data_IF_156426885148
#
_entry.id   IF_156426885148
#
_cell.length_a   1.000
_cell.length_b   1.000
_cell.length_c   1.000
_cell.angle_alpha   90.00
_cell.angle_beta   90.00
_cell.angle_gamma   90.00
#
_symmetry.space_group_name_H-M   'P 1'
#
loop_
_entity.id
_entity.type
_entity.pdbx_description
1 polymer ?
#
# COMPACT_ATOMS: atom_id res chain seq x y z
N UNK A 1 17.60 3.40 -9.28
CA UNK A 1 16.80 3.68 -7.99
C UNK A 1 16.93 3.16 -6.83
N UNK A 2 17.01 3.93 -5.62
CA UNK A 2 16.95 2.95 -4.43
C UNK A 2 15.68 2.67 -4.27
N UNK A 3 15.85 1.40 -3.28
CA UNK A 3 15.03 0.75 -3.11
C UNK A 3 13.41 1.38 -2.33
N UNK A 4 14.06 2.65 -1.49
CA UNK A 4 13.23 3.66 -0.76
C UNK A 4 12.81 4.26 -1.31
N UNK A 5 13.02 4.55 -2.73
CA UNK A 5 12.76 5.15 -3.74
C UNK A 5 11.82 4.71 -4.73
N UNK A 6 11.22 3.64 -4.74
CA UNK A 6 10.45 3.24 -5.40
C UNK A 6 9.63 2.88 -4.55
N UNK A 7 9.66 2.90 -3.06
CA UNK A 7 8.88 2.50 -2.72
C UNK A 7 7.75 3.65 -2.13
N UNK A 8 8.75 5.19 -2.04
CA UNK A 8 8.26 5.98 -2.13
C UNK A 8 7.42 6.43 -3.60
N UNK A 9 7.95 6.41 -4.29
CA UNK A 9 7.05 6.72 -6.08
C UNK A 9 5.82 5.80 -5.69
N UNK A 10 5.67 4.44 -5.30
CA UNK A 10 4.58 4.38 -5.25
C UNK A 10 3.33 4.49 -3.93
N UNK A 11 3.98 4.89 -2.74
CA UNK A 11 3.23 5.39 -1.59
C UNK A 11 2.25 6.95 -2.46
N UNK A 12 3.53 7.77 -3.14
CA UNK A 12 3.07 8.96 -3.61
C UNK A 12 2.14 9.08 -4.72
N UNK A 13 2.14 7.63 -5.52
CA UNK A 13 0.73 7.46 -6.30
C UNK A 13 -0.54 6.74 -5.69
N UNK A 14 0.01 5.77 -4.90
CA UNK A 14 -1.53 5.77 -4.05
C UNK A 14 -2.25 6.75 -3.33
N UNK A 15 -1.60 7.25 -2.67
CA UNK A 15 -1.98 8.68 -2.17
C UNK A 15 -2.79 9.34 -3.34
N UNK A 16 -1.89 9.95 -3.72
CA UNK A 16 -2.51 11.09 -4.83
C UNK A 16 -4.20 10.35 -5.46
N UNK A 17 -4.34 8.71 -6.14
CA UNK A 17 -5.32 8.42 -6.53
C UNK A 17 -6.39 8.31 -6.08
N UNK A 18 -5.84 7.54 -4.50
CA UNK A 18 -6.91 7.31 -3.15
C UNK A 18 -7.49 8.08 -2.69
N UNK A 19 -8.94 7.84 -2.21
CA UNK A 19 -9.36 8.81 -0.75
C UNK A 19 -8.65 8.24 0.26
N UNK A 20 -8.24 9.47 1.25
CA UNK A 20 -7.76 8.75 2.64
C UNK A 20 -8.96 7.90 3.34
N UNK A 21 -9.82 7.22 2.90
CA UNK A 21 -11.07 6.83 3.88
C UNK A 21 -10.54 5.20 3.17
N UNK A 22 -10.12 5.21 1.79
CA UNK A 22 -9.72 4.04 2.23
C UNK A 22 -8.42 3.17 2.57
N UNK A 23 -7.94 3.91 3.36
CA UNK A 23 -5.97 3.57 4.09
C UNK A 23 -6.74 2.61 5.10
N UNK A 24 -7.90 3.05 6.13
CA UNK A 24 -8.10 1.91 7.05
C UNK A 24 -8.23 0.80 6.60
N UNK A 25 -8.58 0.38 5.85
CA UNK A 25 -9.63 -0.68 4.78
C UNK A 25 -8.15 -2.09 4.35
N UNK A 26 -7.24 -1.17 3.97
CA UNK A 26 -6.03 -1.55 3.42
C UNK A 26 -4.64 -1.61 3.61
N UNK A 27 -4.74 -1.02 5.22
CA UNK A 27 -3.58 -0.90 5.89
C UNK A 27 -3.62 -1.03 7.36
N UNK A 28 -4.65 -1.20 7.63
CA UNK A 28 -5.26 -1.69 9.26
C UNK A 28 -4.56 -2.72 9.32
N UNK A 29 -3.36 -3.29 9.59
CA UNK A 29 -2.84 -4.25 10.54
C UNK A 29 -3.36 -4.77 11.42
N UNK A 30 -4.43 -3.99 13.10
CA UNK A 30 -4.72 -4.03 14.12
C UNK A 30 -5.64 -4.97 13.87
N UNK A 31 -6.40 -5.34 12.65
CA UNK A 31 -7.91 -5.65 12.35
C UNK A 31 -7.71 -7.31 12.49
N UNK A 32 -7.67 -7.38 14.02
CA UNK A 32 -7.92 -8.90 14.85
C UNK A 32 -9.83 -9.24 14.55
N UNK A 33 -9.47 -10.25 13.68
CA UNK A 33 -10.88 -11.15 14.23
C UNK A 33 -12.45 -10.88 13.41
N UNK A 34 -12.69 -9.84 13.37
CA UNK A 34 -13.66 -8.85 13.65
C UNK A 34 -14.33 -8.33 12.04
N UNK A 35 -13.26 -8.24 11.07
CA UNK A 35 -13.52 -7.94 9.48
C UNK A 35 -15.02 -8.44 8.72
N UNK A 36 -15.70 -8.97 9.31
CA UNK A 36 -16.77 -9.98 8.86
C UNK A 36 -17.76 -9.28 8.26
N UNK A 37 -18.36 -8.59 8.91
CA UNK A 37 -20.12 -7.47 9.05
C UNK A 37 -20.24 -6.23 8.46
N UNK A 38 -18.95 -6.02 7.49
CA UNK A 38 -19.31 -4.68 6.14
C UNK A 38 -19.26 -5.39 4.84
N UNK A 39 -19.87 -6.28 4.59
CA UNK A 39 -19.81 -6.17 3.04
C UNK A 39 -20.94 -5.37 2.47
N UNK A 40 -20.35 -4.44 2.25
CA UNK A 40 -21.44 -3.16 1.72
C UNK A 40 -21.48 -3.36 0.25
N UNK A 41 -22.51 -4.17 -0.17
CA UNK A 41 -22.54 -4.50 -1.86
C UNK A 41 -22.63 -3.18 -2.57
N UNK A 42 -21.77 -2.80 -3.18
CA UNK A 42 -21.73 -1.83 -3.73
C UNK A 42 -23.04 -1.40 -5.21
N UNK A 43 -24.15 -0.56 -4.78
CA UNK A 43 -24.83 -0.55 -5.67
C UNK A 43 -24.23 0.09 -7.62
N UNK A 44 -24.61 -0.43 -8.79
CA UNK A 44 -24.11 -0.67 -9.72
C UNK A 44 -23.78 0.95 -10.04
N UNK A 45 -24.85 1.55 -9.64
CA UNK A 45 -25.05 3.88 -9.60
C UNK A 45 -24.15 4.43 -8.96
N UNK A 46 -23.22 3.73 -8.20
CA UNK A 46 -21.66 3.75 -7.30
C UNK A 46 -20.28 3.76 -8.03
N UNK A 47 -20.59 2.84 -8.77
CA UNK A 47 -19.15 2.32 -9.69
C UNK A 47 -19.06 3.18 -11.03
N UNK A 48 -20.07 3.65 -11.59
CA UNK A 48 -20.05 4.76 -12.81
C UNK A 48 -19.56 6.05 -12.06
N UNK A 49 -19.94 6.56 -11.08
CA UNK A 49 -19.46 8.25 -10.10
C UNK A 49 -17.91 8.04 -10.04
N UNK A 50 -17.28 6.75 -9.05
CA UNK A 50 -16.27 6.10 -9.02
C UNK A 50 -15.50 6.71 -10.89
N UNK A 51 -15.86 6.07 -11.76
CA UNK A 51 -14.85 5.80 -12.67
C UNK A 51 -14.68 7.62 -13.50
N UNK A 52 -15.97 8.03 -13.68
CA UNK A 52 -16.38 9.51 -13.81
C UNK A 52 -14.79 10.71 -12.97
N UNK A 53 -14.99 10.44 -11.33
CA UNK A 53 -14.00 11.15 -10.98
C UNK A 53 -12.38 10.79 -10.95
N UNK A 54 -12.38 9.59 -11.54
CA UNK A 54 -11.23 8.95 -11.84
C UNK A 54 -10.44 9.42 -13.24
N UNK A 55 -11.18 9.51 -14.55
CA UNK A 55 -11.22 10.13 -15.59
C UNK A 55 -10.81 11.69 -15.30
N UNK A 56 -11.61 12.30 -14.59
CA UNK A 56 -11.52 13.71 -13.98
C UNK A 56 -10.19 13.97 -12.80
N UNK A 57 -9.85 13.50 -12.39
CA UNK A 57 -8.94 13.47 -11.30
C UNK A 57 -7.35 12.99 -12.81
N UNK A 58 -7.15 12.11 -13.84
CA UNK A 58 -6.75 11.78 -14.58
C UNK A 58 -6.08 12.93 -15.15
N UNK A 59 -7.06 13.63 -15.62
CA UNK A 59 -6.71 15.13 -16.43
C UNK A 59 -6.18 16.46 -15.66
N UNK A 60 -6.16 15.81 -14.19
CA UNK A 60 -6.10 17.25 -13.62
C UNK A 60 -4.37 17.22 -13.03
N UNK A 61 -4.21 16.02 -12.98
CA UNK A 61 -2.47 15.59 -12.61
C UNK A 61 -2.61 15.43 -11.02
N UNK A 62 -1.61 14.88 -10.28
CA UNK A 62 -1.20 14.57 -8.94
C UNK A 62 -1.37 16.30 -8.47
N UNK A 63 -2.76 16.49 -7.03
CA UNK A 63 -2.25 17.31 -6.51
C UNK A 63 -1.24 17.16 -4.99
N UNK A 64 -1.49 18.39 -4.20
CA UNK A 64 -0.71 18.12 -3.69
C UNK A 64 -1.42 17.55 -2.20
N UNK A 65 -0.59 16.70 -1.38
CA UNK A 65 -0.82 15.98 -0.41
C UNK A 65 -0.32 15.80 0.77
N UNK A 66 -0.73 15.02 1.77
CA UNK A 66 0.02 15.48 3.32
C UNK A 66 0.71 14.49 2.85
N UNK A 67 2.30 15.15 3.74
CA UNK A 67 3.55 14.06 3.96
C UNK A 67 3.54 13.47 4.97
N UNK A 68 2.71 13.31 5.92
CA UNK A 68 1.94 12.52 7.02
C UNK A 68 1.25 11.21 6.97
N UNK A 69 0.71 11.36 5.86
CA UNK A 69 -0.05 10.20 4.68
C UNK A 69 0.56 9.33 3.87
N UNK A 70 1.51 10.25 3.45
CA UNK A 70 2.44 9.80 2.21
C UNK A 70 3.37 9.02 3.17
N UNK A 71 4.06 9.23 4.19
CA UNK A 71 4.97 8.47 5.27
C UNK A 71 4.25 7.17 5.91
N UNK A 72 2.82 7.47 6.55
CA UNK A 72 2.18 6.04 7.02
C UNK A 72 2.24 4.97 5.48
N UNK A 73 1.70 5.22 4.44
CA UNK A 73 1.32 4.77 3.46
C UNK A 73 2.82 4.34 3.20
N UNK A 74 3.73 4.69 2.83
CA UNK A 74 5.23 4.06 2.71
C UNK A 74 5.98 3.33 3.98
N UNK A 75 5.41 3.72 5.15
CA UNK A 75 5.58 2.45 6.12
C UNK A 75 4.93 1.43 6.07
N UNK A 76 4.02 1.44 5.66
CA UNK A 76 3.01 0.47 5.71
C UNK A 76 3.69 -0.69 4.39
N UNK A 77 3.70 -0.22 3.42
CA UNK A 77 4.25 -1.05 1.86
C UNK A 77 5.66 -1.11 2.47
N UNK A 78 6.89 -0.45 2.32
CA UNK A 78 7.89 -0.77 3.42
C UNK A 78 8.02 -2.02 3.78
N UNK A 79 7.58 -2.10 5.54
CA UNK A 79 7.43 -3.29 6.25
C UNK A 79 7.02 -4.33 5.36
N UNK A 80 6.22 -4.59 4.83
CA UNK A 80 5.70 -5.80 3.83
C UNK A 80 6.81 -6.19 3.19
N UNK A 81 7.85 -5.27 2.05
CA UNK A 81 9.04 -5.47 1.60
C UNK A 81 9.54 -6.38 2.26
N UNK A 82 10.28 -5.57 3.63
CA UNK A 82 11.84 -5.57 4.44
C UNK A 82 11.10 -7.67 5.17
N UNK A 83 10.09 -7.52 5.74
CA UNK A 83 9.54 -8.57 6.42
C UNK A 83 9.78 -9.85 5.39
N UNK A 84 8.94 -9.78 4.01
CA UNK A 84 9.56 -11.11 3.06
C UNK A 84 11.13 -10.99 2.57
N UNK A 85 12.13 -9.70 2.32
CA UNK A 85 13.14 -9.65 1.76
C UNK A 85 14.08 -9.86 2.98
N UNK A 86 13.87 -9.63 4.55
CA UNK A 86 14.80 -10.37 5.62
C UNK A 86 14.73 -11.88 5.58
N UNK A 87 13.24 -11.94 5.85
CA UNK A 87 13.62 -14.42 5.91
C UNK A 87 13.92 -14.73 4.85
N UNK A 88 14.16 -14.22 3.33
CA UNK A 88 15.05 -14.92 2.10
C UNK A 88 16.32 -14.38 2.36
N UNK A 89 17.23 -13.32 2.65
CA UNK A 89 18.46 -13.31 3.42
C UNK A 89 18.51 -14.01 3.77
N UNK A 90 18.28 -14.13 5.48
CA UNK A 90 18.50 -15.03 6.55
C UNK A 90 18.26 -16.06 6.12
N UNK A 91 17.40 -16.78 5.48
CA UNK A 91 17.85 -18.52 4.18
C UNK A 91 18.81 -18.76 3.86
N UNK A 92 19.23 -17.80 3.33
CA UNK A 92 20.42 -17.82 2.09
C UNK A 92 21.66 -17.85 3.56
N UNK A 93 22.04 -16.83 4.21
CA UNK A 93 22.75 -16.96 5.28
C UNK A 93 22.73 -17.91 5.44
N UNK A 94 21.80 -18.48 6.39
CA UNK A 94 21.38 -19.83 7.36
C UNK A 94 22.01 -21.15 6.04
N UNK A 95 21.89 -20.78 4.76
CA UNK A 95 22.35 -22.32 4.06
C UNK A 95 23.45 -21.93 3.33
N UNK A 96 23.99 -20.88 3.30
CA UNK A 96 25.62 -20.89 3.54
C UNK A 96 26.17 -20.78 4.42
N UNK A 97 25.99 -21.20 5.44
CA UNK A 97 26.95 -21.36 6.89
C UNK A 97 26.59 -22.81 7.01
N UNK A 98 25.63 -23.55 6.43
CA UNK A 98 25.44 -24.86 6.10
C UNK A 98 26.39 -25.64 5.75
N UNK A 99 26.95 -24.67 4.58
CA UNK A 99 27.64 -25.66 3.11
C UNK A 99 29.21 -25.30 3.55
N UNK A 100 29.78 -24.29 4.49
CA UNK A 100 30.98 -24.02 4.88
C UNK A 100 31.49 -24.99 5.93
N UNK A 101 30.25 -25.45 6.78
CA UNK A 101 31.10 -26.38 7.91
C UNK A 101 31.12 -28.28 7.17
#
# INVERSE_FOLDING_TARGET
MSTSAKYLLIAGFLEARNPATLDASMFDSTGGIDNRKRKRTASEKSMEKKEIAEQEAAMKGPGSFPLERLLAIFQCIASIGDSSFNEEKKKLLFTTERITT
#
